data_IF_653762923945
#
_entry.id   IF_653762923945
#
_cell.length_a   1.000
_cell.length_b   1.000
_cell.length_c   1.000
_cell.angle_alpha   90.00
_cell.angle_beta   90.00
_cell.angle_gamma   90.00
#
_symmetry.space_group_name_H-M   'P 1'
#
loop_
_entity.id
_entity.type
_entity.pdbx_description
1 polymer ?
#
# COMPACT_ATOMS: atom_id res chain seq x y z
N UNK A 1 9.14 -19.44 -21.12
CA UNK A 1 8.92 -18.59 -19.70
C UNK A 1 9.37 -17.67 -20.23
N UNK A 2 7.99 -16.53 -19.65
CA UNK A 2 8.03 -15.05 -19.64
C UNK A 2 9.26 -14.77 -18.70
N UNK A 3 10.38 -14.31 -19.46
CA UNK A 3 11.52 -13.21 -18.51
C UNK A 3 10.91 -12.13 -17.86
N UNK A 4 11.01 -11.93 -16.27
CA UNK A 4 10.58 -11.03 -15.59
C UNK A 4 11.74 -10.37 -15.38
N UNK A 5 11.99 -8.55 -15.77
CA UNK A 5 13.53 -8.19 -15.18
C UNK A 5 13.15 -7.14 -14.17
N UNK A 6 11.59 -7.03 -13.58
CA UNK A 6 11.56 -6.12 -12.65
C UNK A 6 10.17 -6.76 -11.94
N UNK A 7 10.20 -6.48 -10.83
CA UNK A 7 9.19 -6.30 -10.06
C UNK A 7 8.22 -5.74 -9.11
N UNK A 8 7.20 -4.84 -9.50
CA UNK A 8 6.19 -3.60 -8.80
C UNK A 8 5.39 -4.24 -7.63
N UNK A 9 5.76 -4.06 -6.24
CA UNK A 9 4.59 -4.41 -5.69
C UNK A 9 3.83 -3.12 -5.23
N UNK A 10 2.56 -3.37 -4.67
CA UNK A 10 1.63 -2.79 -3.19
C UNK A 10 2.13 -3.18 -2.16
N UNK A 11 1.65 -2.06 -1.19
CA UNK A 11 1.53 -2.66 -0.29
C UNK A 11 0.98 -2.83 0.84
N UNK A 12 -0.76 -2.55 0.46
CA UNK A 12 -1.43 -3.22 1.45
C UNK A 12 -2.00 -4.20 0.59
N UNK A 13 -2.09 -5.50 1.24
CA UNK A 13 -2.75 -6.67 1.69
C UNK A 13 -2.16 -7.57 0.80
N UNK A 14 -0.41 -7.09 0.21
CA UNK A 14 0.57 -7.25 -0.44
C UNK A 14 1.47 -7.52 0.93
N UNK A 15 1.84 -6.39 0.64
CA UNK A 15 3.53 -6.95 1.56
C UNK A 15 3.03 -6.50 3.26
N UNK A 16 2.46 -5.80 3.66
CA UNK A 16 1.63 -5.98 4.88
C UNK A 16 0.12 -6.17 4.63
N UNK A 17 -0.32 -6.47 5.66
CA UNK A 17 -2.07 -6.79 5.59
C UNK A 17 -2.00 -5.78 6.28
N UNK A 18 -3.67 -4.94 6.86
CA UNK A 18 -4.00 -4.03 7.37
C UNK A 18 -5.31 -4.32 7.49
N UNK A 19 -5.93 -3.61 8.94
CA UNK A 19 -7.53 -3.16 9.70
C UNK A 19 -7.63 -2.37 9.82
N UNK A 20 -8.04 -1.39 9.09
CA UNK A 20 -8.97 0.04 10.14
C UNK A 20 -9.93 -0.31 11.18
N UNK A 21 -10.36 -1.42 11.46
CA UNK A 21 -11.36 -1.34 12.48
C UNK A 21 -10.73 -1.62 14.26
N UNK A 22 -9.09 -1.84 13.82
CA UNK A 22 -8.41 -2.00 14.88
C UNK A 22 -8.15 -0.47 15.53
N UNK A 23 -7.81 0.19 14.50
CA UNK A 23 -7.99 1.99 14.78
C UNK A 23 -9.22 2.39 14.96
N UNK A 24 -10.34 1.61 14.76
CA UNK A 24 -11.63 2.38 14.96
C UNK A 24 -11.45 2.27 16.49
N UNK A 25 -11.76 0.57 16.86
CA UNK A 25 -11.82 0.00 18.21
C UNK A 25 -11.22 0.45 19.18
N UNK A 26 -10.12 1.03 18.81
CA UNK A 26 -9.12 1.58 19.78
C UNK A 26 -9.50 2.91 20.47
N UNK A 27 -9.88 4.17 19.49
CA UNK A 27 -9.94 5.10 19.14
C UNK A 27 -11.43 4.90 20.08
N UNK A 28 -12.93 4.42 19.92
CA UNK A 28 -13.84 3.93 20.84
C UNK A 28 -13.46 3.63 21.86
N UNK A 29 -12.49 2.82 22.32
CA UNK A 29 -12.39 2.29 23.35
C UNK A 29 -11.95 3.64 24.42
N UNK A 30 -10.90 4.24 23.79
CA UNK A 30 -9.81 5.36 24.49
C UNK A 30 -10.90 6.58 24.67
N UNK A 31 -12.00 7.13 23.86
CA UNK A 31 -12.71 7.83 23.92
C UNK A 31 -14.19 7.81 24.51
N UNK A 32 -14.86 6.38 24.45
CA UNK A 32 -16.01 5.91 24.90
C UNK A 32 -16.88 6.77 24.21
N UNK A 33 -16.61 7.23 23.06
CA UNK A 33 -17.91 7.70 21.96
C UNK A 33 -19.05 6.31 21.65
N UNK A 34 -20.32 7.13 22.04
CA UNK A 34 -21.64 6.17 21.72
C UNK A 34 -21.55 5.77 20.83
N UNK A 35 -21.71 6.90 19.42
CA UNK A 35 -22.11 6.78 17.85
C UNK A 35 -20.73 7.31 17.70
N UNK A 36 -19.66 6.53 17.24
CA UNK A 36 -18.72 6.51 16.23
C UNK A 36 -18.97 6.52 14.59
N UNK A 37 -18.23 7.33 14.19
CA UNK A 37 -18.25 7.08 12.94
C UNK A 37 -17.80 5.87 12.28
N UNK A 38 -18.44 5.01 11.11
CA UNK A 38 -17.70 3.85 10.14
C UNK A 38 -16.45 4.70 9.89
N UNK A 39 -15.56 3.54 9.18
CA UNK A 39 -14.20 3.91 8.39
C UNK A 39 -14.83 4.40 7.06
N UNK A 40 -16.17 3.90 6.94
CA UNK A 40 -17.00 4.41 5.59
C UNK A 40 -17.40 5.34 5.69
N UNK A 41 -17.59 5.95 6.49
CA UNK A 41 -17.94 7.51 6.55
C UNK A 41 -16.42 8.13 6.72
N UNK A 42 -15.64 7.73 6.68
CA UNK A 42 -14.14 8.59 6.78
C UNK A 42 -13.63 8.39 5.07
N UNK A 43 -14.05 7.53 5.01
CA UNK A 43 -13.41 7.11 3.18
C UNK A 43 -13.19 8.39 2.20
N UNK A 44 -14.15 9.40 1.93
CA UNK A 44 -14.21 10.62 1.47
C UNK A 44 -12.89 11.04 2.08
N UNK A 45 -12.31 11.32 3.10
CA UNK A 45 -11.69 12.25 3.40
C UNK A 45 -9.91 11.23 3.71
N UNK A 46 -10.45 9.75 3.83
CA UNK A 46 -8.33 8.79 3.58
C UNK A 46 -8.88 9.35 1.62
N UNK A 47 -9.51 9.47 0.72
CA UNK A 47 -9.08 9.70 -0.74
C UNK A 47 -8.66 10.76 -0.91
N UNK A 48 -9.04 11.98 -0.17
CA UNK A 48 -8.57 13.18 -0.26
C UNK A 48 -6.97 13.35 0.52
N UNK A 49 -6.68 12.50 1.82
CA UNK A 49 -5.57 12.31 2.07
C UNK A 49 -4.19 11.61 1.21
N UNK A 50 -5.54 10.77 0.84
CA UNK A 50 -4.55 9.32 -0.25
C UNK A 50 -3.87 9.82 -1.39
N UNK A 51 -4.69 10.62 -2.16
CA UNK A 51 -4.57 11.83 -3.10
C UNK A 51 -3.51 13.24 -2.91
N UNK A 52 -3.11 13.36 -1.72
CA UNK A 52 -2.46 14.47 -1.28
C UNK A 52 -3.54 16.26 -1.61
N UNK A 53 -4.66 15.67 -1.60
CA UNK A 53 -5.74 16.87 -2.04
C UNK A 53 -6.04 17.57 -0.45
N UNK A 54 -5.56 16.82 0.66
CA UNK A 54 -5.88 16.94 2.18
C UNK A 54 -4.54 17.09 2.91
N UNK A 55 -4.03 18.24 3.46
CA UNK A 55 -2.73 18.06 4.50
C UNK A 55 -2.99 16.79 5.37
N UNK A 56 -1.67 16.88 5.70
CA UNK A 56 -1.50 15.48 7.11
C UNK A 56 -2.39 16.02 8.26
N UNK A 57 -2.56 17.62 8.74
CA UNK A 57 -3.15 18.32 9.59
C UNK A 57 -4.68 18.43 9.70
N UNK A 58 -4.88 18.30 8.61
CA UNK A 58 -6.55 18.56 8.41
C UNK A 58 -6.75 17.41 8.21
N UNK A 59 -6.26 16.02 7.64
CA UNK A 59 -6.99 14.72 8.26
C UNK A 59 -6.74 14.26 9.47
N UNK A 60 -5.50 14.79 10.58
CA UNK A 60 -5.55 14.70 12.28
C UNK A 60 -6.96 15.01 12.69
N UNK A 61 -7.09 16.21 12.64
CA UNK A 61 -8.17 17.22 12.99
C UNK A 61 -9.29 16.12 12.47
N UNK A 62 -9.57 16.27 11.03
CA UNK A 62 -10.70 15.73 10.96
C UNK A 62 -11.01 14.56 11.92
N UNK A 63 -10.12 13.43 11.67
CA UNK A 63 -10.07 12.06 12.34
C UNK A 63 -10.37 11.87 13.78
N UNK A 64 -9.82 12.61 14.42
CA UNK A 64 -9.91 13.36 15.96
C UNK A 64 -10.89 14.04 16.23
N UNK A 65 -11.93 14.77 15.61
CA UNK A 65 -12.99 15.30 15.88
C UNK A 65 -14.08 14.62 15.28
N UNK A 66 -14.18 13.69 14.69
CA UNK A 66 -15.03 12.29 14.29
C UNK A 66 -15.00 11.66 15.36
N UNK A 67 -13.70 11.07 15.87
CA UNK A 67 -14.01 10.11 17.35
C UNK A 67 -14.15 10.43 18.68
N UNK A 68 -14.03 11.96 18.51
CA UNK A 68 -13.70 12.98 20.13
C UNK A 68 -12.76 12.76 20.76
N UNK A 69 -11.39 12.44 20.10
CA UNK A 69 -10.28 12.42 20.57
C UNK A 69 -9.40 13.85 20.88
N UNK A 70 -9.66 13.48 22.24
CA UNK A 70 -8.67 15.57 22.73
C UNK A 70 -7.43 15.17 23.25
N UNK A 71 -7.31 14.06 23.25
CA UNK A 71 -6.10 13.47 24.12
C UNK A 71 -4.39 14.04 23.11
N UNK A 72 -3.35 14.15 23.59
CA UNK A 72 -2.29 14.08 22.89
C UNK A 72 -2.37 14.06 21.33
N UNK A 73 -1.54 13.99 20.35
CA UNK A 73 -1.43 14.03 18.84
C UNK A 73 -0.99 12.97 18.68
N UNK A 74 0.54 12.39 19.27
CA UNK A 74 1.10 11.64 19.40
C UNK A 74 0.23 10.05 19.91
N UNK A 75 -0.50 10.29 21.22
CA UNK A 75 -1.21 9.04 21.36
C UNK A 75 -2.25 8.90 20.25
N UNK A 76 -2.82 9.39 19.77
CA UNK A 76 -3.73 9.55 18.20
C UNK A 76 -3.10 8.71 17.08
N UNK A 77 -1.72 8.95 16.72
CA UNK A 77 -1.23 8.69 16.06
C UNK A 77 -1.05 7.06 16.33
N UNK A 78 -0.55 6.78 17.58
CA UNK A 78 -0.10 5.20 18.00
C UNK A 78 -1.46 4.65 17.84
N UNK A 79 -2.55 5.22 18.06
CA UNK A 79 -4.15 4.38 17.67
C UNK A 79 -4.35 4.21 16.69
N UNK A 80 -3.88 5.55 15.59
CA UNK A 80 -4.14 5.44 14.34
C UNK A 80 -3.62 4.93 13.07
N UNK A 81 -2.32 4.61 13.34
CA UNK A 81 -1.48 3.24 12.48
C UNK A 81 -1.03 1.91 13.22
N UNK A 82 -1.14 1.77 14.50
CA UNK A 82 -1.01 0.20 14.13
C UNK A 82 -2.22 -0.81 14.22
N UNK A 83 -2.29 -0.59 12.79
CA UNK A 83 -3.36 -1.56 11.53
C UNK A 83 -2.87 -2.28 10.73
N UNK A 84 -1.19 -2.28 10.88
CA UNK A 84 -0.61 -3.10 10.03
C UNK A 84 -0.10 -4.67 10.43
N UNK A 85 0.32 -5.53 9.75
CA UNK A 85 0.98 -6.42 10.32
C UNK A 85 1.95 -7.03 8.86
N UNK A 86 2.99 -7.58 8.71
CA UNK A 86 3.93 -8.24 8.00
C UNK A 86 3.79 -9.20 7.24
N UNK A 87 3.09 -9.66 5.99
CA UNK A 87 2.82 -10.58 5.16
C UNK A 87 4.29 -11.27 4.81
N UNK A 88 4.80 -12.00 6.07
CA UNK A 88 5.94 -12.67 5.63
C UNK A 88 6.26 -13.60 4.21
N UNK A 89 5.12 -14.49 3.80
CA UNK A 89 5.27 -15.39 2.63
C UNK A 89 5.84 -14.17 1.71
N UNK A 90 5.26 -12.95 1.31
CA UNK A 90 5.21 -12.19 0.39
C UNK A 90 6.54 -11.34 0.76
N UNK A 91 7.16 -11.01 2.06
CA UNK A 91 8.67 -10.49 2.01
C UNK A 91 9.41 -11.35 2.15
N UNK A 92 9.29 -12.33 2.52
CA UNK A 92 10.33 -13.05 2.20
C UNK A 92 10.70 -13.53 0.96
N UNK A 93 9.47 -13.70 -0.21
CA UNK A 93 9.92 -13.87 -1.24
C UNK A 93 10.56 -12.59 -2.40
N UNK A 94 10.02 -11.42 -2.03
CA UNK A 94 10.84 -10.59 -2.30
C UNK A 94 11.92 -10.18 -1.91
N UNK A 95 12.73 -10.77 -0.81
CA UNK A 95 13.81 -10.87 -0.13
C UNK A 95 14.82 -11.67 -1.36
N UNK A 96 14.43 -13.20 -1.33
CA UNK A 96 14.74 -14.12 -2.38
C UNK A 96 15.41 -13.68 -3.95
N UNK A 97 14.44 -12.28 -4.19
CA UNK A 97 14.83 -11.34 -5.30
C UNK A 97 15.64 -10.22 -5.35
N UNK A 98 15.96 -9.65 -4.12
CA UNK A 98 17.09 -8.58 -3.59
C UNK A 98 18.37 -9.06 -4.12
N UNK A 99 19.33 -7.63 -4.53
CA UNK A 99 20.26 -8.01 -5.32
C UNK A 99 20.12 -8.82 -6.93
N UNK A 100 19.24 -9.66 -7.34
CA UNK A 100 19.01 -10.04 -8.67
C UNK A 100 18.29 -9.22 -9.37
N UNK A 101 16.55 -9.07 -9.06
CA UNK A 101 15.54 -8.27 -10.02
C UNK A 101 15.33 -7.21 -9.19
N UNK A 102 15.29 -5.83 -9.99
CA UNK A 102 14.71 -4.71 -9.59
C UNK A 102 13.47 -4.73 -8.71
N UNK A 103 13.22 -4.15 -7.35
CA UNK A 103 12.07 -4.03 -6.79
C UNK A 103 11.66 -2.52 -6.29
N UNK A 104 10.18 -2.34 -6.89
CA UNK A 104 9.68 -1.38 -6.84
C UNK A 104 8.35 -1.75 -5.89
N UNK A 105 7.96 -0.26 -5.68
CA UNK A 105 6.78 0.31 -4.95
C UNK A 105 5.57 0.89 -5.49
N UNK A 106 3.99 0.54 -5.81
CA UNK A 106 3.65 1.14 -6.10
C UNK A 106 1.79 1.25 -5.26
N UNK A 107 2.25 2.17 -4.60
CA UNK A 107 0.89 2.13 -3.61
C UNK A 107 -0.30 3.10 -3.32
N UNK A 108 -1.40 3.16 -3.03
CA UNK A 108 -2.37 3.90 -2.90
C UNK A 108 -2.29 4.23 -1.35
N UNK A 109 -1.84 5.30 -0.78
CA UNK A 109 -1.29 5.57 0.62
C UNK A 109 -1.27 7.27 0.84
N UNK A 110 -1.30 7.58 2.06
CA UNK A 110 -1.58 8.90 2.53
C UNK A 110 -0.26 9.06 3.89
N UNK A 111 0.47 9.83 3.39
CA UNK A 111 1.68 10.77 4.17
C UNK A 111 1.55 10.01 5.68
N UNK A 112 0.57 9.86 6.57
CA UNK A 112 0.55 9.32 7.61
C UNK A 112 1.14 8.02 7.76
N UNK A 113 0.64 7.34 7.25
CA UNK A 113 0.90 5.44 6.97
C UNK A 113 1.96 5.27 6.21
N UNK A 114 2.25 6.30 5.57
CA UNK A 114 3.35 6.11 4.79
C UNK A 114 5.06 6.28 5.68
N UNK A 115 4.63 7.29 6.55
CA UNK A 115 6.07 7.54 7.18
C UNK A 115 6.04 6.67 8.62
N UNK A 116 4.84 6.07 9.05
CA UNK A 116 5.37 5.46 10.10
C UNK A 116 5.47 3.84 9.43
N UNK A 117 5.09 3.08 8.64
CA UNK A 117 5.89 2.00 7.54
C UNK A 117 7.11 2.14 7.48
N UNK A 118 7.27 3.57 6.40
CA UNK A 118 8.66 3.26 6.51
C UNK A 118 9.66 3.53 7.81
N UNK A 119 9.38 4.17 8.88
CA UNK A 119 9.56 4.65 10.27
C UNK A 119 9.99 2.79 11.02
N UNK A 120 8.79 2.04 10.64
CA UNK A 120 8.54 0.83 11.30
C UNK A 120 9.51 -0.70 10.68
N UNK A 121 9.23 -0.51 9.76
CA UNK A 121 9.84 -1.41 8.70
C UNK A 121 11.01 -1.18 7.88
N UNK A 122 12.16 -1.65 8.89
CA UNK A 122 13.72 -1.89 8.16
C UNK A 122 13.51 -1.90 6.55
N UNK A 123 12.88 -2.86 5.94
CA UNK A 123 12.69 -3.72 5.33
C UNK A 123 12.17 -2.93 3.61
N UNK A 124 11.37 -1.55 3.54
CA UNK A 124 11.04 -0.75 2.64
C UNK A 124 12.25 0.08 2.50
N UNK A 125 12.77 0.46 2.96
CA UNK A 125 14.62 1.27 3.05
C UNK A 125 15.35 0.25 2.02
N UNK A 126 15.38 -1.07 2.37
CA UNK A 126 16.79 -2.08 1.98
C UNK A 126 16.41 -2.33 0.94
N UNK A 127 15.17 -3.14 0.51
CA UNK A 127 14.62 -4.01 -0.39
C UNK A 127 14.25 -3.55 -1.65
N UNK A 128 13.96 -2.26 -1.31
CA UNK A 128 13.19 -1.34 -2.92
C UNK A 128 13.91 -0.64 -3.49
N UNK A 129 14.27 -0.77 -5.04
CA UNK A 129 14.74 0.38 -5.28
C UNK A 129 14.19 2.17 -5.42
N UNK A 130 13.13 1.98 -5.91
CA UNK A 130 12.34 3.53 -5.46
C UNK A 130 10.66 3.01 -5.38
N UNK A 131 10.15 3.88 -5.04
CA UNK A 131 9.02 4.03 -4.91
C UNK A 131 7.89 4.96 -5.35
N UNK A 132 6.37 5.09 -5.99
CA UNK A 132 5.19 5.55 -5.96
C UNK A 132 4.53 5.45 -5.16
N UNK A 133 3.66 6.77 -4.23
CA UNK A 133 3.10 6.56 -3.52
C UNK A 133 2.00 7.62 -3.61
N UNK A 134 0.75 7.55 -3.83
CA UNK A 134 0.00 8.21 -4.44
C UNK A 134 -0.71 9.78 -4.10
N UNK A 135 -0.26 9.93 -2.43
CA UNK A 135 -0.17 11.34 -2.24
C UNK A 135 0.73 12.18 -2.34
N UNK A 136 2.09 11.45 -3.06
CA UNK A 136 2.98 12.45 -3.63
C UNK A 136 2.54 12.73 -5.17
N UNK A 137 2.23 11.44 -5.49
CA UNK A 137 1.61 11.94 -7.28
C UNK A 137 0.62 12.40 -7.76
N UNK A 138 -0.36 12.83 -7.00
CA UNK A 138 -1.37 13.60 -6.95
C UNK A 138 -2.36 12.72 -7.72
N UNK A 139 -2.58 11.13 -8.17
CA UNK A 139 -2.97 10.84 -8.50
C UNK A 139 -2.78 8.99 -8.01
N UNK A 140 -3.92 8.41 -8.22
CA UNK A 140 -4.05 6.99 -7.62
C UNK A 140 -4.75 5.80 -8.32
N UNK A 141 -4.34 4.48 -8.34
CA UNK A 141 -4.58 3.24 -8.97
C UNK A 141 -5.70 3.27 -8.81
N UNK A 142 -7.26 2.81 -9.68
CA UNK A 142 -6.47 2.15 -10.91
C UNK A 142 -6.64 3.34 -12.20
N UNK A 143 -6.26 4.37 -11.72
CA UNK A 143 -6.23 5.47 -12.81
C UNK A 143 -4.42 4.99 -14.03
N UNK A 144 -5.13 4.72 -15.40
CA UNK A 144 -3.91 4.73 -15.95
C UNK A 144 -2.88 5.76 -15.86
N UNK A 145 -2.80 7.05 -15.48
CA UNK A 145 -1.72 7.81 -15.61
C UNK A 145 -0.85 7.45 -14.36
N UNK A 146 -1.14 6.52 -13.17
CA UNK A 146 -0.37 6.11 -12.34
C UNK A 146 1.04 5.20 -12.77
N UNK A 147 -0.03 4.26 -13.24
CA UNK A 147 1.02 3.24 -13.99
C UNK A 147 1.91 3.71 -15.53
N UNK A 148 1.30 5.04 -15.79
CA UNK A 148 2.47 5.38 -17.10
C UNK A 148 4.01 6.25 -16.32
N UNK A 149 3.48 6.65 -15.19
CA UNK A 149 4.17 7.38 -14.17
C UNK A 149 5.40 5.99 -13.71
N UNK A 150 4.63 5.73 -12.86
CA UNK A 150 5.58 3.84 -12.93
C UNK A 150 6.63 3.66 -13.99
N UNK A 151 5.78 3.47 -14.88
CA UNK A 151 6.58 2.87 -16.21
C UNK A 151 8.03 3.74 -16.67
N UNK A 152 7.65 4.99 -16.40
CA UNK A 152 8.42 6.36 -16.85
C UNK A 152 9.71 6.30 -15.64
N UNK A 153 8.91 6.69 -14.21
CA UNK A 153 10.26 6.58 -13.31
C UNK A 153 11.01 5.44 -13.00
N UNK A 154 10.86 4.49 -12.69
CA UNK A 154 10.93 3.37 -12.83
C UNK A 154 11.82 2.79 -14.31
N UNK A 155 11.71 3.23 -15.33
CA UNK A 155 12.64 3.06 -16.48
C UNK A 155 12.21 1.57 -16.91
N UNK A 156 11.13 0.64 -16.71
CA UNK A 156 11.02 -0.58 -16.77
C UNK A 156 10.39 -0.68 -17.91
N UNK A 157 10.34 -2.26 -19.12
CA UNK A 157 9.47 -2.68 -19.58
C UNK A 157 8.55 -3.53 -19.19
N UNK A 158 7.38 -3.03 -19.49
CA UNK A 158 6.32 -3.17 -18.42
C UNK A 158 5.57 -4.81 -19.00
N UNK A 159 5.89 -5.38 -20.21
CA UNK A 159 5.88 -6.60 -20.71
C UNK A 159 7.11 -7.65 -20.15
N UNK A 160 7.87 -6.74 -19.15
CA UNK A 160 8.76 -7.78 -18.61
C UNK A 160 8.63 -7.33 -17.25
N UNK A 161 7.61 -6.85 -16.54
CA UNK A 161 7.63 -6.17 -15.23
C UNK A 161 5.92 -6.63 -14.68
N UNK A 162 6.46 -7.83 -13.38
CA UNK A 162 5.52 -8.18 -12.91
C UNK A 162 4.47 -7.36 -11.59
N UNK A 163 3.56 -6.89 -11.83
CA UNK A 163 2.83 -6.32 -11.09
C UNK A 163 1.92 -7.04 -10.03
N UNK A 164 1.91 -6.78 -9.10
CA UNK A 164 1.62 -7.42 -8.12
C UNK A 164 0.81 -6.82 -6.80
N UNK A 165 -1.10 -6.62 -7.12
CA UNK A 165 -1.71 -6.28 -5.96
C UNK A 165 -2.46 -7.00 -5.54
N UNK A 166 -3.36 -6.38 -4.25
CA UNK A 166 -4.43 -7.24 -4.24
C UNK A 166 -6.07 -6.91 -4.82
N UNK A 167 -5.80 -5.80 -5.06
CA UNK A 167 -7.60 -5.22 -5.85
C UNK A 167 -7.33 -5.75 -7.45
N UNK A 168 -8.33 -6.27 -8.15
CA UNK A 168 -8.80 -6.82 -9.52
C UNK A 168 -8.25 -5.43 -10.08
N UNK A 169 -8.94 -4.49 -9.78
CA UNK A 169 -9.61 -3.32 -10.65
C UNK A 169 -7.62 -2.49 -11.20
N UNK A 170 -6.82 -2.77 -9.97
CA UNK A 170 -5.75 -1.92 -10.23
C UNK A 170 -4.89 -3.05 -10.69
N UNK A 171 -4.96 -4.27 -10.80
CA UNK A 171 -4.56 -5.44 -11.56
C UNK A 171 -5.06 -5.07 -13.06
N UNK A 172 -5.73 -4.57 -13.91
CA UNK A 172 -6.61 -4.66 -14.63
C UNK A 172 -6.09 -3.02 -15.19
N UNK A 173 -5.87 -1.90 -14.83
CA UNK A 173 -4.93 -0.76 -14.52
C UNK A 173 -3.73 -0.90 -14.93
N UNK A 174 -2.64 -1.83 -14.41
CA UNK A 174 -1.46 -1.89 -14.82
C UNK A 174 -1.52 -2.73 -16.17
N UNK A 175 -2.43 -3.54 -16.57
CA UNK A 175 -2.57 -4.77 -17.59
C UNK A 175 -2.81 -3.63 -18.67
N UNK A 176 -4.18 -2.59 -18.64
CA UNK A 176 -4.16 -1.73 -19.41
C UNK A 176 -2.94 -0.83 -19.82
N UNK A 177 -2.13 -0.96 -19.45
CA UNK A 177 -0.74 0.25 -19.92
C UNK A 177 0.42 -1.20 -20.00
N UNK A 178 0.44 -2.30 -20.17
CA UNK A 178 1.28 -3.70 -20.84
C UNK A 178 1.97 -3.99 -19.60
N UNK A 179 2.01 -3.92 -18.50
CA UNK A 179 2.19 -4.60 -17.36
C UNK A 179 1.60 -6.19 -17.05
N UNK A 180 2.46 -7.20 -17.00
CA UNK A 180 2.09 -8.15 -16.40
C UNK A 180 1.31 -8.59 -15.01
N UNK A 181 0.05 -8.54 -15.13
CA UNK A 181 -0.65 -8.78 -13.55
C UNK A 181 -0.75 -9.86 -13.16
N UNK A 182 -0.73 -9.49 -11.80
CA UNK A 182 -1.10 -10.34 -10.92
C UNK A 182 -1.49 -10.37 -9.60
N UNK A 183 -3.10 -10.51 -9.41
CA UNK A 183 -4.13 -10.57 -8.02
C UNK A 183 -3.13 -11.07 -7.40
N UNK A 184 -3.42 -10.37 -6.52
CA UNK A 184 -2.93 -11.41 -5.16
C UNK A 184 -3.78 -11.62 -4.16
N UNK A 185 -4.31 -12.61 -3.20
CA UNK A 185 -4.78 -13.34 -2.53
C UNK A 185 -3.78 -13.64 -0.60
N UNK A 186 -3.86 -12.79 0.35
CA UNK A 186 -3.08 -13.17 0.76
C UNK A 186 -3.20 -14.48 1.89
N UNK A 187 -4.49 -15.11 1.80
CA UNK A 187 -4.95 -16.24 2.18
C UNK A 187 -4.58 -17.80 1.22
N UNK A 188 -4.33 -17.07 0.18
CA UNK A 188 -3.70 -17.78 -0.98
C UNK A 188 -2.36 -17.94 -1.65
N UNK A 189 -1.45 -17.62 -0.94
CA UNK A 189 -0.32 -17.36 -1.20
C UNK A 189 0.78 -18.28 -1.95
N UNK A 190 -0.05 -19.96 -2.18
CA UNK A 190 0.20 -20.99 -2.80
C UNK A 190 -0.20 -20.80 -4.09
N UNK A 191 -1.36 -20.04 -4.68
CA UNK A 191 -1.49 -19.94 -5.59
C UNK A 191 -0.48 -18.93 -6.60
N UNK A 192 -0.14 -18.12 -5.43
CA UNK A 192 1.23 -16.88 -5.68
C UNK A 192 2.41 -17.75 -6.73
N UNK A 193 2.72 -18.49 -5.07
CA UNK A 193 3.87 -19.44 -5.93
C UNK A 193 3.99 -20.46 -6.60
N UNK A 194 2.90 -21.02 -6.97
CA UNK A 194 2.87 -21.37 -8.17
C UNK A 194 2.65 -20.80 -9.57
N UNK A 195 1.83 -19.55 -9.71
CA UNK A 195 2.16 -18.37 -10.47
C UNK A 195 3.75 -18.00 -10.65
N UNK A 196 4.39 -17.99 -10.20
CA UNK A 196 6.12 -17.08 -10.34
C UNK A 196 6.71 -18.07 -10.43
N UNK A 197 6.63 -19.41 -10.35
CA UNK A 197 7.73 -20.82 -10.34
C UNK A 197 7.26 -20.83 -11.99
N UNK A 198 6.56 -20.35 -12.80
CA UNK A 198 6.07 -20.43 -14.39
C UNK A 198 7.20 -19.19 -14.87
N UNK A 199 7.55 -18.30 -14.23
CA UNK A 199 8.19 -17.00 -14.42
C UNK A 199 9.74 -17.02 -14.38
N UNK A 200 10.42 -16.98 -15.14
CA UNK A 200 12.21 -16.83 -15.34
C UNK A 200 12.57 -15.20 -14.41
N UNK A 201 13.11 -14.89 -13.41
CA UNK A 201 13.57 -13.79 -13.03
C UNK A 201 14.89 -13.07 -13.49
N UNK A 202 15.16 -11.93 -13.80
CA UNK A 202 16.40 -11.52 -14.27
C UNK A 202 17.79 -11.33 -13.20
#
# INVERSE_FOLDING_TARGET
MSQIDAVIFDIGNVLLTFDYFIAERALVSHTGIETPPSVEDLHPHRIDHETGRSSREDFIRIVREAFAHDGPEDHFMELWTRIFQVNEPMVGWARSLHGKTPLFLLSNIGCIHHDHIFEEYEFFGSLFRDGIYSYKAGVMKPEARIFELAKSQFGVDPARTLYIDDLEENVHGAESVGFVGHHYDPAKHHLFEQRVSTLSFA
#
